data_IF_272043550820
#
_entry.id   IF_272043550820
#
_cell.length_a   1.000
_cell.length_b   1.000
_cell.length_c   1.000
_cell.angle_alpha   90.00
_cell.angle_beta   90.00
_cell.angle_gamma   90.00
#
_symmetry.space_group_name_H-M   'P 1'
#
loop_
_entity.id
_entity.type
_entity.pdbx_description
1 polymer ?
#
# COMPACT_ATOMS: atom_id res chain seq x y z
N UNK A 1 -2.45 78.47 -1.53
CA UNK A 1 -1.03 77.92 -1.27
C UNK A 1 -1.17 76.55 -0.26
N UNK A 2 -1.04 75.49 -0.16
CA UNK A 2 -0.56 74.46 0.86
C UNK A 2 -1.71 74.04 1.63
N UNK A 3 -2.46 72.42 1.47
CA UNK A 3 -3.56 71.55 2.24
C UNK A 3 -2.60 71.18 3.31
N UNK A 4 -3.44 70.52 4.35
CA UNK A 4 -3.14 68.66 4.69
C UNK A 4 -2.69 69.01 6.24
N UNK A 5 -3.41 69.17 7.42
CA UNK A 5 -3.17 67.93 8.69
C UNK A 5 -4.29 67.30 9.24
N UNK A 6 -5.17 66.97 8.75
CA UNK A 6 -6.11 65.98 8.47
C UNK A 6 -6.06 64.45 8.29
N UNK A 7 -5.47 64.25 8.57
CA UNK A 7 -5.26 62.60 8.30
C UNK A 7 -4.15 61.77 9.12
N UNK A 8 -3.78 60.86 9.33
CA UNK A 8 -3.13 59.71 10.25
C UNK A 8 -3.12 60.32 11.32
N UNK A 9 -4.48 59.48 11.96
CA UNK A 9 -4.54 59.01 13.51
C UNK A 9 -5.81 58.11 12.81
N UNK A 10 -5.67 56.97 13.49
CA UNK A 10 -6.63 55.58 13.18
C UNK A 10 -6.88 54.90 11.43
N UNK A 11 -5.32 54.38 11.57
CA UNK A 11 -5.72 52.93 10.55
C UNK A 11 -4.09 52.30 11.12
N UNK A 12 -3.98 51.88 12.29
CA UNK A 12 -3.56 50.76 12.70
C UNK A 12 -4.77 49.73 13.05
N UNK A 13 -5.58 49.02 12.27
CA UNK A 13 -6.64 48.41 12.64
C UNK A 13 -5.86 46.91 12.40
N UNK A 14 -5.37 46.23 13.71
CA UNK A 14 -4.86 44.90 13.66
C UNK A 14 -5.73 44.33 12.50
N UNK A 15 -4.96 43.59 11.41
CA UNK A 15 -5.36 42.93 10.84
C UNK A 15 -4.65 40.85 11.97
N UNK A 16 -5.32 41.09 13.05
CA UNK A 16 -5.13 39.92 13.92
C UNK A 16 -5.58 38.98 12.75
N UNK A 17 -4.75 38.38 12.37
CA UNK A 17 -4.60 36.95 11.36
C UNK A 17 -6.07 35.96 11.97
N UNK A 18 -6.70 35.75 11.87
CA UNK A 18 -7.64 34.52 12.32
C UNK A 18 -6.50 33.14 11.57
N UNK A 19 -5.76 32.90 12.02
CA UNK A 19 -5.63 31.48 11.56
C UNK A 19 -6.83 30.19 12.90
N UNK A 20 -7.57 30.88 11.80
CA UNK A 20 -8.62 29.12 12.10
C UNK A 20 -8.13 28.04 12.93
N UNK A 21 -8.16 27.53 13.18
CA UNK A 21 -7.77 26.17 13.90
C UNK A 21 -8.50 25.28 13.04
N UNK A 22 -7.45 24.33 11.73
CA UNK A 22 -8.25 23.88 10.92
C UNK A 22 -8.47 22.46 12.05
N UNK A 23 -9.65 22.21 12.09
CA UNK A 23 -10.30 21.23 12.60
C UNK A 23 -9.63 19.67 11.65
N UNK A 24 -9.00 18.64 12.57
CA UNK A 24 -8.45 17.65 11.47
C UNK A 24 -9.74 16.88 11.25
N UNK A 25 -9.95 16.62 9.81
CA UNK A 25 -10.17 15.81 9.21
C UNK A 25 -10.36 14.35 9.11
N UNK A 26 -11.37 13.60 9.39
CA UNK A 26 -10.90 11.95 9.76
C UNK A 26 -11.24 11.71 8.36
N UNK A 27 -9.19 10.87 8.04
CA UNK A 27 -9.08 10.26 6.78
C UNK A 27 -10.74 9.01 6.91
N UNK A 28 -10.96 8.89 5.32
CA UNK A 28 -11.71 7.95 4.88
C UNK A 28 -10.55 6.80 4.18
N UNK A 29 -11.23 5.76 4.78
CA UNK A 29 -10.62 4.39 3.47
C UNK A 29 -11.62 3.72 3.33
N UNK A 30 -11.24 3.19 1.70
CA UNK A 30 -12.19 2.21 1.18
C UNK A 30 -11.30 1.00 0.82
N UNK A 31 -12.07 -0.05 0.72
CA UNK A 31 -10.86 -1.52 0.90
C UNK A 31 -11.32 -1.28 -1.43
N UNK A 32 -9.58 -1.16 -1.51
CA UNK A 32 -9.12 -1.60 -2.58
C UNK A 32 -9.64 -2.78 -3.68
N UNK A 33 -8.99 -4.14 -2.76
CA UNK A 33 -9.37 -5.47 -3.18
C UNK A 33 -8.96 -5.85 -1.49
N UNK A 34 -9.56 -7.55 -1.34
CA UNK A 34 -9.96 -8.29 -0.51
C UNK A 34 -9.67 -9.35 -1.00
N UNK A 35 -9.48 -10.57 -0.02
CA UNK A 35 -8.90 -12.19 -0.48
C UNK A 35 -8.02 -12.16 -0.90
N UNK A 36 -6.60 -11.30 -0.70
CA UNK A 36 -5.42 -11.34 -1.61
C UNK A 36 -4.65 -12.51 -0.54
N UNK A 37 -3.76 -13.31 -1.23
CA UNK A 37 -2.78 -14.65 -0.54
C UNK A 37 -1.93 -13.93 -0.25
N UNK A 38 -1.59 -14.12 1.31
CA UNK A 38 -0.69 -13.19 1.62
C UNK A 38 -0.15 -12.31 1.44
N UNK A 39 -0.59 -11.10 1.47
CA UNK A 39 -0.75 -9.53 0.62
C UNK A 39 1.10 -9.31 1.06
N UNK A 40 2.23 -8.58 -0.33
CA UNK A 40 3.35 -7.86 0.80
C UNK A 40 3.08 -6.94 -0.22
N UNK A 41 4.25 -6.71 -0.98
CA UNK A 41 4.81 -5.40 -1.73
C UNK A 41 3.87 -4.92 -3.01
N UNK A 42 3.44 -3.55 -2.73
CA UNK A 42 2.62 -2.77 -3.40
C UNK A 42 3.54 -1.68 -4.41
N UNK A 43 3.30 -1.87 -6.03
CA UNK A 43 3.80 -0.40 -6.79
C UNK A 43 2.27 -0.05 -7.61
N UNK A 44 2.65 0.98 -7.87
CA UNK A 44 1.58 1.71 -9.31
C UNK A 44 2.51 1.72 -10.76
N UNK A 45 1.73 1.13 -11.66
CA UNK A 45 2.65 1.76 -13.08
C UNK A 45 2.22 2.59 -13.43
N UNK A 46 2.73 3.17 -14.33
CA UNK A 46 2.21 4.81 -15.09
C UNK A 46 1.26 5.19 -15.51
N UNK A 47 0.34 4.04 -15.65
CA UNK A 47 -1.24 4.52 -16.17
C UNK A 47 -1.79 4.45 -14.58
N UNK A 48 -1.17 4.34 -13.40
CA UNK A 48 -2.19 4.08 -12.41
C UNK A 48 -2.47 2.76 -11.79
N UNK A 49 -2.59 1.90 -12.50
CA UNK A 49 -3.25 0.63 -11.89
C UNK A 49 -2.14 0.21 -10.73
N UNK A 50 -2.54 -0.10 -9.53
CA UNK A 50 -1.97 -0.93 -8.21
C UNK A 50 -1.34 -2.27 -8.88
N UNK A 51 -0.19 -2.64 -8.71
CA UNK A 51 -0.39 -4.40 -8.85
C UNK A 51 0.04 -4.85 -6.98
N UNK A 52 0.44 -5.79 -6.66
CA UNK A 52 0.50 -6.41 -5.53
C UNK A 52 0.76 -7.83 -5.16
N UNK A 53 2.08 -7.98 -4.98
CA UNK A 53 2.36 -9.56 -4.57
C UNK A 53 1.65 -10.33 -3.78
N UNK A 54 1.47 -11.39 -4.79
CA UNK A 54 0.74 -12.69 -3.40
C UNK A 54 1.59 -13.40 -2.96
N UNK A 55 2.53 -13.23 -1.85
CA UNK A 55 3.52 -14.61 -1.43
C UNK A 55 2.53 -16.06 -1.54
N UNK A 56 1.57 -16.55 -1.91
CA UNK A 56 0.81 -17.27 -1.15
C UNK A 56 -0.08 -18.10 -0.90
N UNK A 57 -0.14 -19.35 -0.42
CA UNK A 57 -0.33 -20.50 0.63
C UNK A 57 0.41 -21.65 0.50
N UNK A 58 1.66 -21.59 0.12
CA UNK A 58 2.27 -22.97 0.44
C UNK A 58 1.62 -23.53 -0.90
N UNK A 59 1.97 -25.13 -1.07
CA UNK A 59 0.86 -26.26 -1.47
C UNK A 59 1.71 -27.82 -0.90
N UNK A 60 1.02 -28.74 -1.62
CA UNK A 60 1.63 -29.90 -0.85
C UNK A 60 2.79 -30.88 -1.56
N UNK A 61 4.28 -29.83 -1.84
CA UNK A 61 4.98 -30.24 -2.32
C UNK A 61 6.14 -30.80 -1.42
N UNK A 62 7.13 -30.54 -1.58
CA UNK A 62 8.42 -30.72 -0.33
C UNK A 62 8.56 -29.75 0.86
N UNK A 63 8.48 -30.27 2.13
CA UNK A 63 8.29 -29.52 3.23
C UNK A 63 9.42 -29.35 4.00
N UNK A 64 10.17 -27.93 4.25
CA UNK A 64 11.14 -27.55 5.37
C UNK A 64 10.91 -27.31 7.00
N UNK A 65 11.27 -28.12 7.43
CA UNK A 65 11.01 -27.72 9.13
C UNK A 65 11.30 -26.72 9.39
N UNK A 66 10.83 -26.02 10.13
CA UNK A 66 11.30 -24.80 11.05
C UNK A 66 12.28 -24.65 11.92
N UNK A 67 13.17 -23.77 11.89
CA UNK A 67 14.74 -23.28 12.09
C UNK A 67 14.78 -23.96 13.79
N UNK A 68 13.82 -23.76 14.70
CA UNK A 68 13.37 -24.45 15.95
C UNK A 68 13.50 -25.31 16.24
N UNK A 69 13.36 -26.21 15.17
CA UNK A 69 13.21 -28.36 15.45
C UNK A 69 11.57 -28.22 15.52
N UNK A 70 10.70 -27.11 16.25
CA UNK A 70 9.61 -27.38 16.97
C UNK A 70 8.30 -26.33 15.91
N UNK A 71 7.15 -27.27 15.85
CA UNK A 71 6.26 -26.81 14.83
C UNK A 71 6.10 -26.89 13.61
N UNK A 72 5.04 -26.38 13.07
CA UNK A 72 4.56 -26.96 11.67
C UNK A 72 5.68 -26.64 10.65
N UNK A 73 5.79 -27.91 9.58
CA UNK A 73 6.83 -27.22 8.21
C UNK A 73 5.99 -26.54 7.41
N UNK A 74 6.91 -25.35 6.66
CA UNK A 74 6.58 -24.89 5.67
C UNK A 74 6.59 -25.65 4.23
N UNK A 75 5.56 -25.71 3.51
CA UNK A 75 5.59 -26.85 2.47
C UNK A 75 5.47 -26.17 1.34
N UNK A 76 5.80 -26.27 0.04
CA UNK A 76 6.69 -26.03 -0.91
C UNK A 76 5.09 -26.20 -1.95
N UNK A 77 5.13 -24.78 -2.85
CA UNK A 77 3.67 -25.21 -4.09
C UNK A 77 4.09 -23.49 -4.63
N UNK A 78 3.34 -23.80 -5.65
CA UNK A 78 3.21 -22.59 -6.89
C UNK A 78 2.12 -21.62 -7.02
N UNK A 79 1.78 -21.04 -5.48
CA UNK A 79 0.30 -20.53 -5.07
C UNK A 79 1.05 -18.99 -5.00
N UNK A 80 2.31 -18.44 -5.27
CA UNK A 80 2.31 -16.93 -5.33
C UNK A 80 2.19 -16.50 -6.62
N UNK A 81 1.86 -14.94 -6.59
CA UNK A 81 0.86 -14.12 -7.65
C UNK A 81 1.87 -12.91 -7.34
N UNK A 82 1.39 -12.25 -8.49
CA UNK A 82 1.14 -10.92 -8.73
C UNK A 82 -0.27 -10.54 -9.16
N UNK A 83 -1.27 -9.72 -8.85
CA UNK A 83 -2.22 -9.35 -9.28
C UNK A 83 -2.29 -8.18 -8.97
N UNK A 84 -2.80 -7.36 -10.17
CA UNK A 84 -3.10 -6.49 -11.06
C UNK A 84 -4.52 -5.67 -10.16
N UNK A 85 -4.65 -4.48 -10.06
CA UNK A 85 -6.10 -3.53 -9.55
C UNK A 85 -6.34 -2.70 -10.25
N UNK A 86 -7.39 -2.59 -10.75
CA UNK A 86 -7.52 -1.61 -11.77
C UNK A 86 -9.37 -1.40 -12.08
N UNK A 87 -9.86 -0.09 -11.96
CA UNK A 87 -10.87 -0.12 -11.98
C UNK A 87 -11.57 -0.60 -11.27
N UNK A 88 -11.39 -1.25 -10.09
CA UNK A 88 -12.43 -1.60 -9.37
C UNK A 88 -12.40 -3.21 -9.26
N UNK A 89 -11.63 -3.80 -10.33
CA UNK A 89 -11.49 -5.35 -10.41
C UNK A 89 -9.86 -5.79 -10.06
N UNK A 90 -10.00 -7.03 -9.54
CA UNK A 90 -8.79 -7.80 -9.22
C UNK A 90 -8.25 -8.56 -10.39
N UNK A 91 -6.93 -8.84 -10.76
CA UNK A 91 -6.81 -9.97 -11.51
C UNK A 91 -5.43 -10.31 -11.30
N UNK A 92 -5.17 -11.82 -11.17
CA UNK A 92 -3.99 -12.51 -11.10
C UNK A 92 -3.49 -12.45 -12.75
N UNK A 93 -2.19 -11.43 -12.49
CA UNK A 93 -1.14 -11.29 -13.78
C UNK A 93 -0.41 -11.86 -14.58
N UNK A 94 0.56 -12.27 -12.76
CA UNK A 94 1.30 -13.72 -12.64
C UNK A 94 1.17 -14.29 -11.83
N UNK A 95 1.37 -15.52 -12.46
CA UNK A 95 0.27 -16.82 -11.20
C UNK A 95 2.07 -17.85 -11.24
N UNK A 96 1.42 -19.56 -10.46
CA UNK A 96 2.48 -20.00 -10.66
C UNK A 96 4.30 -19.63 -9.79
N UNK A 97 4.00 -18.58 -8.95
CA UNK A 97 5.47 -18.43 -8.54
C UNK A 97 5.50 -19.36 -7.22
N UNK A 98 6.77 -19.00 -7.19
CA UNK A 98 7.21 -19.79 -5.68
C UNK A 98 6.60 -19.73 -4.33
N UNK A 99 6.05 -20.55 -3.37
CA UNK A 99 5.15 -20.27 -2.17
C UNK A 99 6.14 -21.53 -1.61
N UNK A 100 6.08 -21.02 -0.22
CA UNK A 100 6.54 -21.88 0.64
C UNK A 100 5.42 -21.40 2.41
N UNK A 101 4.50 -22.11 2.27
CA UNK A 101 3.28 -21.87 3.51
C UNK A 101 3.41 -22.50 4.93
N UNK A 102 2.74 -22.40 6.05
CA UNK A 102 2.24 -23.21 6.87
C UNK A 102 1.60 -23.99 6.65
N UNK A 103 0.59 -25.32 6.56
CA UNK A 103 -0.55 -26.54 6.34
C UNK A 103 -2.02 -25.54 6.28
N UNK A 104 -1.95 -24.23 6.86
CA UNK A 104 -2.81 -23.34 7.48
C UNK A 104 -2.92 -22.41 5.80
N UNK A 105 -1.79 -22.18 5.01
CA UNK A 105 -1.47 -21.27 4.64
C UNK A 105 -0.97 -19.94 5.00
N UNK A 106 -0.52 -19.76 6.31
CA UNK A 106 -0.18 -18.43 6.96
C UNK A 106 1.19 -18.54 6.82
N UNK A 107 1.95 -17.39 6.87
CA UNK A 107 3.20 -17.17 7.15
C UNK A 107 4.01 -17.48 5.98
N UNK A 108 3.42 -17.51 5.05
CA UNK A 108 3.92 -17.76 3.39
C UNK A 108 5.00 -16.84 3.13
N UNK A 109 5.89 -17.49 2.76
CA UNK A 109 7.03 -16.59 2.21
C UNK A 109 7.49 -17.26 0.57
N UNK A 110 6.76 -16.40 -0.37
CA UNK A 110 7.08 -15.85 -1.54
C UNK A 110 7.33 -14.63 -2.36
N UNK A 111 6.88 -14.24 -3.51
CA UNK A 111 6.60 -12.63 -3.83
C UNK A 111 6.41 -11.91 -2.84
N UNK A 112 7.65 -10.86 -2.50
CA UNK A 112 7.43 -10.15 -0.92
C UNK A 112 7.61 -8.41 -1.85
N UNK A 113 8.24 -8.07 -2.69
CA UNK A 113 8.08 -6.47 -3.22
C UNK A 113 8.06 -6.42 -4.91
N UNK A 114 7.66 -5.61 -5.64
CA UNK A 114 7.76 -4.81 -6.60
C UNK A 114 7.82 -3.67 -6.65
N UNK A 115 8.24 -3.80 -7.88
CA UNK A 115 8.67 -2.07 -8.33
C UNK A 115 8.77 -1.84 -9.99
N UNK A 116 8.33 -0.75 -10.19
CA UNK A 116 8.46 -0.26 -11.75
C UNK A 116 9.57 0.69 -11.60
N UNK A 117 10.05 0.32 -13.13
CA UNK A 117 11.26 2.03 -13.04
C UNK A 117 10.87 3.08 -14.23
N UNK A 118 11.32 3.99 -14.71
CA UNK A 118 11.02 4.71 -15.30
C UNK A 118 10.63 4.99 -16.46
N UNK A 119 10.71 3.21 -16.88
CA UNK A 119 10.47 2.50 -17.92
C UNK A 119 9.05 1.48 -18.06
N UNK A 120 8.61 1.32 -17.09
CA UNK A 120 7.40 0.74 -16.39
C UNK A 120 8.04 -0.86 -16.30
N UNK A 121 8.97 -1.34 -16.16
CA UNK A 121 9.80 -2.34 -16.47
C UNK A 121 9.77 -2.98 -14.92
#
# INVERSE_FOLDING_TARGET
MKPKQVTITFITFCIAAFSGMKAAEAASFSVLADGLDNAGGLSFDSDGSLYVTEAGTGGNGACVPPPSGQGDSLCYGTSGAVTKIENGKTKRVLTGLPSLALPDGTGAAGPRDIQFDATGK
#
